data_IF_783782472701
#
_entry.id   IF_783782472701
#
_cell.length_a   1.000
_cell.length_b   1.000
_cell.length_c   1.000
_cell.angle_alpha   90.00
_cell.angle_beta   90.00
_cell.angle_gamma   90.00
#
_symmetry.space_group_name_H-M   'P 1'
#
loop_
_entity.id
_entity.type
_entity.pdbx_description
1 polymer ?
#
# COMPACT_ATOMS: atom_id res chain seq x y z
N UNK A 1 -3.61 19.84 -5.94
CA UNK A 1 -4.75 18.66 -6.36
C UNK A 1 -4.42 17.34 -5.56
N UNK A 2 -5.02 16.48 -4.60
CA UNK A 2 -5.01 15.41 -3.86
C UNK A 2 -6.11 14.42 -4.67
N UNK A 3 -5.30 13.16 -4.63
CA UNK A 3 -5.51 11.95 -5.42
C UNK A 3 -5.81 10.76 -4.74
N UNK A 4 -7.15 10.16 -4.44
CA UNK A 4 -6.77 8.98 -3.73
C UNK A 4 -7.55 7.71 -4.86
N UNK A 5 -6.76 6.69 -4.59
CA UNK A 5 -6.89 5.58 -5.96
C UNK A 5 -7.00 4.15 -5.17
N UNK A 6 -8.96 4.03 -5.79
CA UNK A 6 -9.12 2.69 -4.99
C UNK A 6 -8.74 1.59 -6.65
N UNK A 7 -7.68 0.92 -6.02
CA UNK A 7 -6.73 -0.13 -7.43
C UNK A 7 -7.80 -1.17 -7.29
N UNK A 8 -7.80 -1.93 -8.19
CA UNK A 8 -8.05 -3.23 -8.59
C UNK A 8 -7.44 -4.22 -8.64
N UNK A 9 -7.34 -5.28 -8.00
CA UNK A 9 -6.86 -6.00 -8.12
C UNK A 9 -6.80 -6.95 -9.34
N UNK A 10 -5.70 -7.16 -10.08
CA UNK A 10 -5.99 -8.47 -11.78
C UNK A 10 -5.18 -9.15 -11.53
N UNK A 11 -4.99 -10.23 -11.73
CA UNK A 11 -3.99 -11.31 -12.32
C UNK A 11 -2.94 -10.44 -13.38
N UNK A 12 -3.52 -10.25 -14.56
CA UNK A 12 -3.09 -9.81 -15.63
C UNK A 12 -1.68 -8.82 -15.50
N UNK A 13 -2.12 -7.70 -14.29
CA UNK A 13 -1.63 -6.37 -13.78
C UNK A 13 0.02 -7.07 -13.11
N UNK A 14 -0.33 -8.45 -12.59
CA UNK A 14 0.99 -8.82 -12.27
C UNK A 14 2.09 -9.80 -12.97
N UNK A 15 1.78 -10.19 -14.27
CA UNK A 15 2.11 -11.15 -15.32
C UNK A 15 3.54 -10.85 -15.56
N UNK A 16 3.69 -9.65 -16.02
CA UNK A 16 5.37 -9.08 -16.39
C UNK A 16 5.52 -8.14 -15.50
N UNK A 17 6.60 -7.57 -15.80
CA UNK A 17 7.25 -6.08 -14.87
C UNK A 17 6.50 -5.05 -16.01
N UNK A 18 6.15 -5.30 -17.28
CA UNK A 18 5.79 -4.09 -18.30
C UNK A 18 4.37 -3.81 -17.19
N UNK A 19 3.70 -5.20 -17.77
CA UNK A 19 2.40 -5.04 -17.27
C UNK A 19 1.91 -4.48 -16.16
N UNK A 20 2.53 -4.59 -15.09
CA UNK A 20 2.68 -4.36 -13.67
C UNK A 20 3.24 -1.84 -13.83
N UNK A 21 3.81 -2.31 -14.79
CA UNK A 21 4.45 -0.52 -15.07
C UNK A 21 3.27 0.39 -15.89
N UNK A 22 3.08 -0.56 -16.79
CA UNK A 22 1.59 -0.15 -17.87
C UNK A 22 0.31 0.16 -16.61
N UNK A 23 0.04 -0.86 -15.93
CA UNK A 23 -1.10 -0.63 -14.82
C UNK A 23 -0.74 0.94 -14.66
N UNK A 24 0.39 0.91 -13.78
CA UNK A 24 0.42 2.21 -12.97
C UNK A 24 0.53 3.20 -13.84
N UNK A 25 1.09 3.83 -14.81
CA UNK A 25 1.23 4.76 -15.65
C UNK A 25 -0.74 5.05 -16.06
N UNK A 26 -0.88 4.07 -16.81
CA UNK A 26 -2.84 4.25 -17.31
C UNK A 26 -3.43 4.40 -15.54
N UNK A 27 -3.47 4.12 -14.65
CA UNK A 27 -3.89 4.64 -13.05
C UNK A 27 -3.36 6.13 -13.29
N UNK A 28 -1.99 6.63 -13.11
CA UNK A 28 -1.63 8.27 -13.17
C UNK A 28 -1.93 9.19 -14.07
N UNK A 29 -2.30 8.42 -15.28
CA UNK A 29 -2.91 9.51 -16.57
C UNK A 29 -4.28 9.82 -16.56
N UNK A 30 -5.18 8.62 -15.94
CA UNK A 30 -6.29 9.27 -15.35
C UNK A 30 -6.45 10.37 -14.35
N UNK A 31 -5.47 9.83 -13.35
CA UNK A 31 -5.55 10.23 -12.29
C UNK A 31 -5.22 12.24 -12.85
N UNK A 32 -3.85 12.11 -13.30
CA UNK A 32 -3.80 13.28 -14.12
C UNK A 32 -4.71 14.26 -14.48
N UNK A 33 -5.43 13.65 -15.46
CA UNK A 33 -6.50 13.97 -16.33
C UNK A 33 -7.70 14.41 -15.56
N UNK A 34 -7.99 13.85 -14.40
CA UNK A 34 -9.18 14.31 -13.35
C UNK A 34 -8.44 15.78 -12.57
N UNK A 35 -7.16 15.35 -12.48
CA UNK A 35 -6.75 16.57 -10.99
C UNK A 35 -6.65 17.78 -12.17
N UNK A 36 -6.05 17.77 -13.25
CA UNK A 36 -5.77 18.95 -14.03
C UNK A 36 -4.35 19.64 -13.79
N UNK A 37 -4.08 20.68 -14.03
CA UNK A 37 -2.93 21.13 -13.93
C UNK A 37 -2.44 21.51 -12.53
N UNK A 38 -0.93 21.65 -12.09
CA UNK A 38 -0.47 21.99 -10.93
C UNK A 38 -0.04 21.38 -9.91
N UNK A 39 0.09 21.30 -8.58
CA UNK A 39 0.66 19.94 -7.88
C UNK A 39 -0.05 19.41 -7.21
N UNK A 40 0.01 17.85 -7.75
CA UNK A 40 -0.52 16.52 -7.70
C UNK A 40 0.04 15.77 -6.37
N UNK A 41 -0.74 15.30 -4.91
CA UNK A 41 -0.41 14.03 -4.28
C UNK A 41 -1.13 13.03 -5.00
N UNK A 42 -0.71 11.61 -5.44
CA UNK A 42 -1.34 11.04 -5.44
C UNK A 42 -1.60 9.76 -4.39
N UNK A 43 -2.19 8.92 -4.10
CA UNK A 43 -2.32 8.10 -2.91
C UNK A 43 -2.62 6.86 -3.22
N UNK A 44 -2.35 5.32 -3.45
CA UNK A 44 -2.30 4.43 -3.53
C UNK A 44 -2.83 3.74 -2.33
N UNK A 45 -3.59 2.12 -2.44
CA UNK A 45 -3.68 1.09 -1.70
C UNK A 45 -2.26 0.34 -0.85
N UNK A 46 -2.58 -0.25 0.09
CA UNK A 46 -1.61 -1.45 0.82
C UNK A 46 -1.43 -2.62 -0.14
N UNK A 47 -0.17 -3.46 -0.26
CA UNK A 47 0.05 -4.53 -1.00
C UNK A 47 -0.03 -4.36 -2.22
N UNK A 48 -0.14 -3.57 -2.94
CA UNK A 48 -0.16 -3.63 -4.43
C UNK A 48 0.95 -4.28 -5.21
N UNK A 49 2.21 -3.70 -4.27
CA UNK A 49 3.71 -4.33 -4.68
C UNK A 49 4.18 -5.19 -4.37
N UNK A 50 3.50 -5.56 -3.28
CA UNK A 50 3.48 -7.08 -2.44
C UNK A 50 3.47 -8.39 -3.86
N UNK A 51 2.63 -7.98 -4.51
CA UNK A 51 2.40 -9.09 -5.81
C UNK A 51 3.36 -9.09 -7.25
N UNK A 52 4.16 -8.14 -7.70
CA UNK A 52 5.50 -8.16 -7.86
C UNK A 52 6.01 -8.69 -7.85
N UNK A 53 6.17 -9.89 -6.45
CA UNK A 53 6.84 -10.88 -6.07
C UNK A 53 6.35 -12.14 -7.29
N UNK A 54 5.36 -11.91 -7.99
CA UNK A 54 4.64 -12.79 -8.96
C UNK A 54 5.21 -12.71 -10.47
N UNK A 55 5.60 -11.30 -10.86
CA UNK A 55 6.08 -10.55 -11.53
C UNK A 55 7.13 -11.53 -12.53
N UNK A 56 7.14 -12.02 -14.05
CA UNK A 56 7.78 -12.91 -14.93
C UNK A 56 7.98 -14.51 -14.59
N UNK A 57 6.92 -14.68 -13.56
CA UNK A 57 6.67 -16.18 -13.25
C UNK A 57 6.21 -16.95 -14.00
N UNK A 58 6.69 -18.35 -14.13
CA UNK A 58 6.02 -18.98 -15.34
C UNK A 58 4.54 -19.39 -15.33
N UNK A 59 3.96 -19.39 -16.22
CA UNK A 59 2.20 -20.05 -16.92
C UNK A 59 2.20 -21.14 -15.48
N UNK A 60 3.01 -22.02 -15.29
CA UNK A 60 2.90 -23.32 -14.20
C UNK A 60 2.36 -22.18 -12.82
N UNK A 61 2.68 -21.55 -12.38
CA UNK A 61 2.17 -20.22 -11.50
C UNK A 61 1.25 -19.84 -11.57
N UNK A 62 1.23 -19.25 -12.80
CA UNK A 62 0.08 -18.15 -13.05
C UNK A 62 -1.27 -19.13 -12.87
N UNK A 63 -1.47 -20.82 -13.39
CA UNK A 63 -2.31 -21.62 -13.52
C UNK A 63 -2.61 -22.63 -12.15
N UNK A 64 -2.33 -21.45 -11.12
CA UNK A 64 -2.77 -22.55 -9.72
C UNK A 64 -4.41 -22.26 -9.79
N UNK A 65 -4.89 -22.90 -8.61
CA UNK A 65 -6.42 -22.34 -8.43
C UNK A 65 -6.33 -21.61 -7.02
N UNK A 66 -5.21 -21.36 -6.35
CA UNK A 66 -5.28 -20.60 -5.56
C UNK A 66 -3.92 -19.91 -4.75
N UNK A 67 -3.87 -19.34 -3.80
CA UNK A 67 -2.61 -18.03 -3.93
C UNK A 67 -1.41 -19.25 -2.51
N UNK A 68 -2.43 -19.78 -2.15
CA UNK A 68 -1.79 -21.22 -1.21
C UNK A 68 -0.71 -22.29 -2.05
N UNK A 69 -1.18 -23.07 -3.00
CA UNK A 69 -0.80 -23.24 -4.49
C UNK A 69 -0.18 -23.09 -5.34
N UNK A 70 -0.32 -21.36 -5.42
CA UNK A 70 0.76 -20.70 -5.98
C UNK A 70 1.87 -20.24 -5.50
N UNK A 71 1.43 -19.96 -4.00
CA UNK A 71 2.87 -19.73 -2.91
C UNK A 71 3.82 -21.06 -2.61
N UNK A 72 3.36 -22.05 -2.74
CA UNK A 72 4.25 -23.52 -3.00
C UNK A 72 4.99 -24.19 -4.47
N UNK A 73 3.86 -23.34 -5.31
CA UNK A 73 5.45 -23.79 -6.60
C UNK A 73 5.85 -22.54 -6.59
N UNK A 74 6.03 -21.26 -6.16
CA UNK A 74 6.82 -20.31 -6.18
C UNK A 74 7.96 -21.27 -5.25
N UNK A 75 8.11 -21.59 -4.12
CA UNK A 75 8.83 -22.38 -3.10
C UNK A 75 9.47 -23.59 -3.96
N UNK A 76 8.88 -23.99 -4.80
CA UNK A 76 9.51 -25.03 -5.25
C UNK A 76 10.56 -24.73 -6.67
N UNK A 77 10.33 -23.77 -7.73
CA UNK A 77 10.75 -23.25 -8.93
C UNK A 77 12.08 -22.75 -8.11
N UNK A 78 12.19 -21.59 -6.75
CA UNK A 78 12.55 -21.09 -6.17
C UNK A 78 13.47 -21.95 -5.38
N UNK A 79 13.78 -23.40 -4.40
CA UNK A 79 13.79 -24.09 -3.80
C UNK A 79 15.15 -23.81 -3.44
N UNK A 80 16.45 -23.99 -4.58
CA UNK A 80 17.97 -23.55 -4.30
C UNK A 80 17.69 -22.54 -3.16
N UNK A 81 17.39 -20.82 -3.48
CA UNK A 81 18.15 -19.88 -3.22
C UNK A 81 16.71 -19.53 -1.60
N UNK A 82 15.51 -20.18 -2.33
CA UNK A 82 14.92 -20.40 -0.90
C UNK A 82 15.03 -21.13 0.60
N UNK A 83 15.88 -22.16 -0.10
CA UNK A 83 16.25 -23.16 0.41
C UNK A 83 17.51 -22.72 1.57
N UNK A 84 18.28 -22.22 1.12
CA UNK A 84 19.39 -21.44 1.42
C UNK A 84 19.21 -20.19 2.68
N UNK A 85 18.22 -19.54 2.67
CA UNK A 85 17.88 -18.20 3.26
C UNK A 85 16.88 -18.69 4.71
N UNK A 86 15.86 -20.07 4.01
CA UNK A 86 15.46 -21.16 5.02
C UNK A 86 16.65 -21.83 6.49
N UNK A 87 18.19 -22.26 5.67
CA UNK A 87 18.67 -22.71 6.62
C UNK A 87 19.94 -21.54 7.29
N UNK A 88 20.32 -20.49 6.55
CA UNK A 88 21.30 -19.65 7.10
C UNK A 88 20.62 -18.61 7.72
N UNK A 89 18.94 -18.44 7.25
CA UNK A 89 18.44 -16.96 8.35
C UNK A 89 17.53 -17.87 9.16
N UNK A 90 17.45 -19.01 9.58
CA UNK A 90 16.78 -20.00 10.34
C UNK A 90 14.85 -19.02 10.24
N UNK A 91 14.48 -18.86 9.03
CA UNK A 91 13.05 -18.16 8.96
C UNK A 91 12.02 -18.92 8.83
N UNK A 92 11.09 -18.64 8.78
CA UNK A 92 10.02 -19.77 7.99
C UNK A 92 9.90 -19.84 6.68
N UNK A 93 9.77 -20.69 5.40
CA UNK A 93 9.63 -20.97 4.42
C UNK A 93 8.93 -19.59 3.04
N UNK A 94 8.01 -19.53 4.00
CA UNK A 94 7.26 -17.57 3.40
C UNK A 94 8.56 -16.85 3.55
N UNK A 95 8.81 -16.62 4.84
CA UNK A 95 9.95 -15.26 4.89
C UNK A 95 11.02 -15.61 3.71
N UNK A 96 11.16 -16.96 3.93
CA UNK A 96 13.06 -17.02 2.98
C UNK A 96 12.19 -16.70 1.47
N UNK A 97 11.05 -17.18 0.67
CA UNK A 97 10.57 -17.23 -0.03
C UNK A 97 10.66 -15.30 -0.69
N UNK A 98 10.22 -14.37 0.65
CA UNK A 98 10.05 -13.05 0.56
C UNK A 98 11.28 -12.17 0.00
N UNK A 99 12.13 -13.11 0.80
CA UNK A 99 13.73 -12.62 0.76
C UNK A 99 14.60 -13.40 -0.48
N UNK A 100 14.50 -14.55 -1.07
CA UNK A 100 14.62 -14.69 -2.16
C UNK A 100 14.21 -13.74 -3.17
N UNK A 101 13.21 -13.52 -3.34
CA UNK A 101 12.55 -12.59 -4.78
C UNK A 101 12.51 -11.01 -4.55
N UNK A 102 13.04 -10.60 -2.72
CA UNK A 102 12.73 -9.33 -2.32
C UNK A 102 13.57 -8.50 -3.40
N UNK A 103 14.81 -8.30 -3.67
CA UNK A 103 15.12 -7.78 -4.70
C UNK A 103 14.48 -7.33 -6.02
N UNK A 104 14.24 -8.14 -6.61
CA UNK A 104 13.60 -8.12 -8.21
C UNK A 104 12.45 -7.40 -7.42
N UNK A 105 11.15 -8.12 -6.83
CA UNK A 105 9.86 -7.54 -6.60
C UNK A 105 10.37 -5.97 -6.13
N UNK A 106 10.81 -5.45 -5.46
CA UNK A 106 10.86 -4.64 -4.99
C UNK A 106 11.83 -3.63 -6.27
N UNK A 107 12.51 -3.71 -7.02
CA UNK A 107 12.76 -2.89 -8.05
C UNK A 107 11.45 -3.11 -8.83
N UNK A 108 11.04 -3.74 -9.46
CA UNK A 108 9.56 -3.79 -10.24
C UNK A 108 8.59 -3.04 -9.77
N UNK A 109 8.07 -2.66 -8.52
CA UNK A 109 7.58 -2.28 -8.02
C UNK A 109 8.09 -0.67 -7.76
N UNK A 110 9.43 -0.48 -7.39
CA UNK A 110 9.35 1.22 -7.07
C UNK A 110 9.58 1.59 -8.51
N UNK A 111 10.97 1.04 -9.67
CA UNK A 111 10.32 1.51 -10.93
C UNK A 111 9.21 2.03 -11.66
N UNK A 112 8.36 1.19 -11.41
CA UNK A 112 7.06 1.93 -11.96
C UNK A 112 6.20 3.08 -11.41
N UNK A 113 6.52 2.89 -10.00
CA UNK A 113 5.86 4.86 -9.21
C UNK A 113 6.73 5.74 -9.20
N UNK A 114 8.56 5.31 -9.72
CA UNK A 114 9.42 6.30 -9.76
C UNK A 114 9.39 6.93 -10.97
N UNK A 115 8.98 6.37 -12.25
CA UNK A 115 8.66 6.31 -13.73
C UNK A 115 7.23 7.36 -13.51
N UNK A 116 6.38 6.83 -12.95
CA UNK A 116 4.98 7.63 -12.99
C UNK A 116 4.72 8.68 -11.98
N UNK A 117 6.15 9.31 -11.12
CA UNK A 117 6.26 10.69 -10.63
C UNK A 117 7.15 11.73 -11.27
N UNK A 118 7.82 10.72 -11.77
CA UNK A 118 8.58 11.55 -12.92
C UNK A 118 7.75 11.78 -14.28
N UNK A 119 7.13 11.50 -14.32
CA UNK A 119 6.14 11.38 -16.17
C UNK A 119 5.05 12.78 -16.16
N UNK A 120 4.27 12.21 -14.74
CA UNK A 120 3.19 13.25 -14.06
C UNK A 120 3.71 14.46 -13.23
N UNK A 121 4.91 14.41 -12.30
CA UNK A 121 5.54 15.43 -12.13
C UNK A 121 4.59 15.60 -10.52
N UNK A 122 4.68 13.91 -10.05
CA UNK A 122 3.45 14.19 -8.96
C UNK A 122 4.26 13.44 -7.72
N UNK A 123 3.74 13.93 -6.45
CA UNK A 123 4.23 13.18 -5.33
C UNK A 123 3.56 12.13 -5.61
N UNK A 124 4.00 10.81 -4.75
CA UNK A 124 3.20 9.41 -4.95
C UNK A 124 3.37 8.90 -3.34
N UNK A 125 2.14 8.81 -2.50
CA UNK A 125 2.44 7.78 -1.94
C UNK A 125 2.42 6.41 -2.25
N UNK A 126 3.19 5.74 -3.09
CA UNK A 126 2.74 3.97 -3.27
C UNK A 126 2.18 3.06 -2.78
N UNK A 127 1.13 3.31 -2.01
CA UNK A 127 0.33 2.50 -1.35
C UNK A 127 1.51 1.63 -0.50
N UNK A 128 1.59 0.01 -0.71
CA UNK A 128 2.74 -0.61 0.24
C UNK A 128 3.29 -2.14 -0.91
N UNK A 129 4.68 -2.54 -0.12
CA UNK A 129 4.88 -3.57 -0.46
C UNK A 129 5.43 -4.67 0.31
N UNK A 130 5.64 -6.10 0.05
CA UNK A 130 6.17 -6.53 1.48
C UNK A 130 8.03 -6.56 0.84
N UNK A 131 8.72 -5.90 1.83
CA UNK A 131 10.32 -5.53 1.92
C UNK A 131 11.28 -5.63 2.43
N UNK A 132 12.21 -6.47 2.13
CA UNK A 132 13.31 -6.74 3.01
C UNK A 132 14.28 -5.85 3.83
N UNK A 133 14.38 -5.02 4.54
CA UNK A 133 15.26 -4.36 4.99
C UNK A 133 16.86 -4.58 4.97
N UNK A 134 17.24 -4.12 3.61
CA UNK A 134 18.31 -4.25 3.46
C UNK A 134 18.44 -5.84 3.33
N UNK A 135 19.93 -5.69 3.70
CA UNK A 135 20.74 -7.27 4.32
C UNK A 135 20.10 -8.06 5.27
N UNK A 136 19.18 -7.37 6.10
CA UNK A 136 18.84 -7.93 7.47
C UNK A 136 17.61 -9.14 7.26
N UNK A 137 17.30 -9.95 8.46
CA UNK A 137 16.22 -10.78 7.80
C UNK A 137 14.74 -10.35 8.09
N UNK A 138 15.30 -8.95 8.34
CA UNK A 138 13.26 -8.10 9.04
C UNK A 138 13.05 -7.73 7.75
N UNK A 139 11.56 -8.35 7.27
CA UNK A 139 10.33 -8.12 6.37
C UNK A 139 9.71 -7.25 6.67
N UNK A 140 9.40 -6.40 6.08
CA UNK A 140 8.42 -5.33 6.67
C UNK A 140 7.07 -5.36 5.56
N UNK A 141 6.28 -4.84 5.81
CA UNK A 141 5.31 -4.01 5.00
C UNK A 141 5.29 -2.93 4.90
N UNK A 142 5.77 -2.30 3.66
CA UNK A 142 6.71 -0.95 3.72
C UNK A 142 5.42 0.18 2.49
N UNK A 143 5.36 1.19 3.03
CA UNK A 143 4.60 2.50 1.85
C UNK A 143 5.63 3.48 1.83
N UNK A 144 6.48 3.98 0.63
CA UNK A 144 7.10 4.33 -0.05
C UNK A 144 6.13 5.78 0.07
N UNK A 145 7.14 7.00 -0.05
CA UNK A 145 7.02 7.96 -0.55
C UNK A 145 7.63 8.76 -1.21
N UNK A 146 7.42 8.87 -2.63
CA UNK A 146 7.72 9.46 -3.81
C UNK A 146 8.21 10.64 -3.98
N UNK A 147 8.87 11.60 -4.44
CA UNK A 147 8.67 12.79 -5.04
C UNK A 147 8.48 13.26 -6.49
N UNK A 148 7.97 13.87 -7.05
CA UNK A 148 8.27 14.45 -8.80
C UNK A 148 9.68 14.31 -9.50
N UNK A 149 10.76 13.95 -8.89
CA UNK A 149 11.93 14.03 -9.34
C UNK A 149 11.90 12.61 -9.49
N UNK A 150 10.76 11.31 -8.73
CA UNK A 150 11.45 10.24 -8.72
C UNK A 150 12.21 9.43 -7.40
N UNK A 151 12.06 10.69 -6.40
CA UNK A 151 13.13 10.37 -5.07
C UNK A 151 12.26 9.49 -4.03
N UNK A 152 12.62 8.49 -3.82
CA UNK A 152 12.26 7.78 -2.14
C UNK A 152 12.70 8.33 -1.26
N UNK A 153 11.94 9.36 -0.74
CA UNK A 153 12.72 10.35 0.28
C UNK A 153 12.31 9.40 1.81
N UNK A 154 10.98 8.73 1.78
CA UNK A 154 10.35 8.38 3.64
C UNK A 154 9.99 6.50 2.73
N UNK A 155 10.09 6.07 4.00
CA UNK A 155 9.76 4.63 3.70
C UNK A 155 8.97 4.54 5.26
N UNK A 156 7.57 4.39 5.34
CA UNK A 156 6.93 3.76 6.17
C UNK A 156 6.73 2.42 6.76
N UNK A 157 7.23 1.61 7.36
CA UNK A 157 6.94 0.41 8.33
C UNK A 157 5.94 0.01 8.60
N UNK A 158 4.96 -1.02 8.34
CA UNK A 158 3.67 -1.15 9.24
C UNK A 158 4.00 -1.64 10.82
N UNK A 159 3.28 -1.48 11.92
CA UNK A 159 3.49 -1.72 13.21
C UNK A 159 2.74 -2.88 13.92
N UNK A 160 1.57 -2.57 13.17
CA UNK A 160 -0.03 -3.55 13.60
C UNK A 160 0.30 -4.51 12.75
N UNK A 161 0.34 -5.66 12.63
CA UNK A 161 0.10 -6.76 11.64
C UNK A 161 -1.24 -7.41 12.39
N UNK A 162 -1.96 -7.61 10.60
CA UNK A 162 -3.06 -8.58 10.60
C UNK A 162 -2.49 -10.00 10.33
N UNK A 163 -3.45 -11.08 10.93
CA UNK A 163 -3.33 -12.53 11.14
C UNK A 163 -2.24 -12.76 9.89
N UNK A 164 -2.61 -12.39 8.70
CA UNK A 164 -1.79 -13.08 7.47
C UNK A 164 -0.92 -12.18 7.73
N UNK A 165 -0.26 -11.46 7.72
CA UNK A 165 0.72 -10.56 7.63
C UNK A 165 1.84 -11.23 8.97
N UNK A 166 1.57 -11.80 10.08
CA UNK A 166 2.08 -12.14 11.20
C UNK A 166 2.98 -13.80 10.68
N UNK A 167 3.20 -14.21 11.88
CA UNK A 167 4.25 -15.70 11.81
C UNK A 167 3.19 -16.88 11.27
N UNK A 168 1.83 -17.21 10.85
CA UNK A 168 0.93 -17.99 10.19
C UNK A 168 0.80 -17.34 8.56
N UNK A 169 1.10 -16.41 8.20
CA UNK A 169 1.15 -16.16 6.96
C UNK A 169 2.31 -15.63 6.56
N UNK A 170 2.80 -14.55 6.06
CA UNK A 170 3.92 -13.88 5.17
C UNK A 170 4.79 -14.00 6.36
N UNK A 171 4.83 -14.38 7.73
CA UNK A 171 5.90 -14.06 8.90
C UNK A 171 7.00 -12.47 8.37
N UNK A 172 5.92 -11.61 8.48
CA UNK A 172 6.71 -10.14 8.97
C UNK A 172 6.90 -9.82 9.93
N UNK A 173 7.66 -8.46 9.87
CA UNK A 173 8.18 -8.14 10.87
C UNK A 173 7.29 -6.85 11.23
N UNK A 174 6.98 -6.55 12.76
CA UNK A 174 6.25 -5.21 12.96
C UNK A 174 7.67 -4.44 13.31
N UNK A 175 6.97 -3.09 12.63
CA UNK A 175 7.96 -2.33 13.18
C UNK A 175 8.00 -0.97 14.38
N UNK A 176 9.02 -1.22 15.16
CA UNK A 176 9.21 -0.06 16.40
C UNK A 176 8.35 1.27 16.12
N UNK A 177 7.78 2.01 17.00
CA UNK A 177 7.24 2.81 16.81
C UNK A 177 8.48 4.23 16.56
N UNK A 178 9.84 4.05 17.20
CA UNK A 178 10.30 4.96 17.02
C UNK A 178 11.25 5.25 15.38
N UNK A 179 10.90 4.38 14.80
CA UNK A 179 10.62 4.58 13.07
C UNK A 179 9.54 5.38 12.57
N UNK A 180 8.44 5.83 12.92
CA UNK A 180 7.77 6.31 12.14
C UNK A 180 8.31 8.04 12.25
N UNK A 181 8.26 8.57 11.21
CA UNK A 181 8.32 10.28 10.97
C UNK A 181 7.46 10.86 10.09
N UNK A 182 7.38 12.03 9.71
CA UNK A 182 6.26 12.82 9.04
C UNK A 182 7.16 13.28 7.41
N UNK A 183 6.55 13.36 6.79
CA UNK A 183 7.39 14.10 5.27
C UNK A 183 6.75 15.49 4.79
N UNK A 184 7.60 16.55 5.36
CA UNK A 184 7.22 17.59 4.64
C UNK A 184 6.94 17.68 3.09
N UNK A 185 5.63 17.95 2.36
CA UNK A 185 5.58 18.28 1.31
C UNK A 185 4.58 19.64 0.87
N UNK A 186 4.26 20.17 -0.12
CA UNK A 186 3.72 21.24 -0.68
C UNK A 186 2.20 21.12 -0.27
N UNK A 187 2.05 20.15 0.22
CA UNK A 187 0.51 19.50 0.44
C UNK A 187 0.13 19.62 2.06
N UNK A 188 1.53 19.87 2.82
CA UNK A 188 1.62 19.84 4.48
C UNK A 188 1.99 18.37 4.77
N UNK A 189 2.43 18.65 6.28
CA UNK A 189 2.91 17.26 6.46
C UNK A 189 2.21 15.95 6.52
N UNK A 190 2.74 14.96 5.82
CA UNK A 190 1.86 14.08 5.64
C UNK A 190 2.82 12.98 6.65
N UNK A 191 1.71 12.05 7.35
CA UNK A 191 1.94 10.67 8.26
C UNK A 191 1.09 9.79 7.66
N UNK A 192 2.30 8.54 7.94
CA UNK A 192 1.79 7.66 7.18
C UNK A 192 1.31 6.44 8.28
N UNK A 193 0.03 5.61 8.06
CA UNK A 193 -0.96 4.84 9.23
C UNK A 193 -0.75 3.84 8.51
N UNK A 194 0.03 2.71 8.24
CA UNK A 194 -0.55 1.53 6.86
C UNK A 194 -1.97 0.41 7.42
N UNK A 195 -2.95 0.55 7.10
CA UNK A 195 -3.99 -0.04 7.29
C UNK A 195 -4.90 -0.28 8.70
N UNK A 196 -4.27 -1.23 9.18
CA UNK A 196 -4.38 -1.51 10.83
C UNK A 196 -3.56 -0.44 11.57
N UNK A 197 -2.66 0.17 11.37
CA UNK A 197 -2.27 1.09 12.11
C UNK A 197 -3.10 2.36 12.19
N UNK A 198 -4.03 2.72 11.47
CA UNK A 198 -4.55 3.64 11.33
C UNK A 198 -5.55 3.67 12.70
N UNK A 199 -6.05 2.58 13.19
CA UNK A 199 -7.19 2.32 13.89
C UNK A 199 -7.01 2.05 15.68
N UNK A 200 -5.45 2.80 15.81
CA UNK A 200 -4.76 2.65 17.12
C UNK A 200 -4.07 3.97 17.32
N UNK A 201 -4.69 4.74 18.59
CA UNK A 201 -4.16 6.02 19.14
C UNK A 201 -3.56 6.45 19.21
N UNK A 202 -2.48 5.45 19.35
CA UNK A 202 -0.88 5.87 19.93
C UNK A 202 0.00 6.42 18.90
N UNK A 203 -0.40 5.49 17.44
CA UNK A 203 0.05 5.78 16.39
C UNK A 203 -0.76 7.30 15.74
N UNK A 204 -1.66 7.77 16.12
CA UNK A 204 -1.95 9.47 15.55
C UNK A 204 -1.32 9.71 16.58
N UNK A 205 -1.14 9.97 17.77
CA UNK A 205 -0.20 10.89 18.95
C UNK A 205 0.88 10.95 18.72
N UNK A 206 1.81 9.55 18.10
CA UNK A 206 3.06 9.57 17.35
C UNK A 206 3.11 10.83 16.24
N UNK A 207 2.11 10.79 15.42
CA UNK A 207 1.99 11.19 14.11
C UNK A 207 2.15 12.82 14.76
N UNK A 208 1.16 13.05 15.60
CA UNK A 208 0.45 14.32 15.60
C UNK A 208 1.75 15.17 16.14
N UNK A 209 2.66 14.68 17.60
CA UNK A 209 3.50 14.99 17.94
C UNK A 209 4.78 14.99 16.80
N UNK A 210 5.08 14.85 15.73
CA UNK A 210 6.02 14.80 14.34
C UNK A 210 5.16 15.84 13.72
N UNK A 211 4.26 16.47 14.01
CA UNK A 211 3.52 17.68 13.53
C UNK A 211 2.72 17.21 12.16
N UNK A 212 2.24 15.71 11.89
CA UNK A 212 1.13 15.60 10.93
C UNK A 212 0.07 16.46 10.65
N UNK A 213 -0.20 16.47 9.84
CA UNK A 213 -1.48 17.45 9.12
C UNK A 213 -2.19 16.95 8.40
N UNK A 214 -1.95 15.75 7.47
CA UNK A 214 -2.60 14.87 6.72
C UNK A 214 -2.28 13.23 7.13
N UNK A 215 -2.84 12.75 7.44
CA UNK A 215 -3.10 11.00 7.72
C UNK A 215 -3.22 10.53 6.51
N UNK A 216 -2.26 9.60 5.93
CA UNK A 216 -2.14 9.07 4.88
C UNK A 216 -2.50 7.61 5.29
N UNK A 217 -3.94 6.34 4.74
CA UNK A 217 -3.82 5.33 5.35
C UNK A 217 -4.38 4.17 4.04
N UNK A 218 -3.10 3.76 3.80
CA UNK A 218 -2.82 2.87 2.14
C UNK A 218 -3.71 1.63 3.22
N UNK A 219 -4.85 1.08 2.57
CA UNK A 219 -5.70 -0.11 2.83
C UNK A 219 -5.72 -1.61 2.27
N UNK A 220 -5.72 -2.46 2.33
CA UNK A 220 -6.19 -3.43 2.06
C UNK A 220 -6.99 -4.73 2.46
N UNK A 221 -8.50 -4.49 2.66
CA UNK A 221 -9.00 -5.53 3.55
C UNK A 221 -9.22 -6.73 3.50
N UNK A 222 -8.77 -7.83 3.47
CA UNK A 222 -8.99 -9.27 3.07
C UNK A 222 -10.02 -9.67 3.39
N UNK A 223 -10.97 -9.18 3.30
CA UNK A 223 -12.53 -9.59 3.57
C UNK A 223 -13.87 -8.79 2.81
N UNK A 224 -15.37 -9.04 3.01
CA UNK A 224 -16.38 -8.85 2.67
C UNK A 224 -16.53 -7.41 3.42
N UNK A 225 -17.16 -6.59 2.79
CA UNK A 225 -17.40 -4.89 2.54
C UNK A 225 -18.62 -4.85 3.57
N UNK A 226 -19.01 -5.49 4.13
CA UNK A 226 -20.57 -5.69 4.93
C UNK A 226 -20.67 -4.38 6.05
N UNK A 227 -21.88 -4.17 6.36
CA UNK A 227 -22.29 -3.62 7.51
C UNK A 227 -21.24 -3.23 8.70
N UNK A 228 -20.97 -4.78 9.61
CA UNK A 228 -20.17 -4.18 10.63
C UNK A 228 -18.87 -3.87 9.97
N UNK A 229 -18.12 -4.67 9.06
CA UNK A 229 -16.90 -3.80 8.50
C UNK A 229 -17.03 -2.40 8.31
N UNK A 230 -18.07 -2.07 7.61
CA UNK A 230 -18.15 -0.65 7.39
C UNK A 230 -18.22 0.06 8.73
N UNK A 231 -18.57 0.00 9.62
CA UNK A 231 -18.76 0.69 11.14
C UNK A 231 -17.53 -0.02 11.94
N UNK A 232 -16.51 -1.21 11.51
CA UNK A 232 -15.30 -1.07 12.27
C UNK A 232 -14.79 0.30 12.07
N UNK A 233 -14.65 0.38 9.97
CA UNK A 233 -13.63 1.23 9.61
C UNK A 233 -13.68 2.67 9.89
N UNK A 234 -15.04 3.25 10.46
CA UNK A 234 -14.93 4.01 11.27
C UNK A 234 -14.25 5.09 12.53
N UNK A 235 -13.37 3.67 12.75
CA UNK A 235 -12.95 3.90 14.29
C UNK A 235 -11.63 4.42 14.02
N UNK A 236 -11.20 4.40 12.41
CA UNK A 236 -9.74 4.15 11.71
C UNK A 236 -9.34 6.32 11.10
N UNK A 237 -9.18 6.62 10.33
CA UNK A 237 -8.88 7.26 9.57
C UNK A 237 -10.30 8.36 9.65
N UNK A 238 -11.46 7.82 9.87
CA UNK A 238 -12.73 8.66 10.07
C UNK A 238 -12.86 9.08 11.28
N UNK A 239 -12.74 8.34 12.26
CA UNK A 239 -12.82 9.34 13.64
C UNK A 239 -11.69 9.59 13.71
N UNK A 240 -10.22 9.74 13.37
CA UNK A 240 -8.99 10.55 13.82
C UNK A 240 -9.49 11.73 13.35
N UNK A 241 -9.68 11.82 12.22
CA UNK A 241 -10.36 13.25 11.42
C UNK A 241 -11.36 14.01 11.73
N UNK A 242 -12.82 13.41 11.75
CA UNK A 242 -13.72 13.61 12.04
C UNK A 242 -14.39 14.12 13.13
N UNK A 243 -14.19 13.07 14.26
CA UNK A 243 -14.48 12.66 15.43
C UNK A 243 -13.51 13.54 16.66
N UNK A 244 -12.52 13.30 16.22
CA UNK A 244 -11.37 13.82 17.05
C UNK A 244 -10.20 14.90 16.59
N UNK A 245 -10.53 15.37 15.64
CA UNK A 245 -9.86 16.42 14.91
C UNK A 245 -8.11 16.37 15.03
N UNK A 246 -7.82 15.26 15.47
CA UNK A 246 -6.47 15.00 15.35
C UNK A 246 -5.19 15.18 14.27
N UNK A 247 -6.05 15.56 13.01
CA UNK A 247 -5.57 15.66 11.55
C UNK A 247 -6.59 16.63 10.84
N UNK A 248 -5.87 17.26 9.78
CA UNK A 248 -6.46 18.03 9.14
C UNK A 248 -7.69 17.69 8.09
N UNK A 249 -6.90 16.55 7.63
CA UNK A 249 -7.41 15.80 6.71
C UNK A 249 -6.66 14.34 6.29
N UNK A 250 -7.78 13.37 6.29
CA UNK A 250 -6.99 12.11 5.86
C UNK A 250 -7.92 11.36 4.14
N UNK A 251 -6.35 10.67 3.92
CA UNK A 251 -6.81 9.77 2.63
C UNK A 251 -6.64 8.14 2.56
N UNK A 252 -7.70 7.68 2.39
CA UNK A 252 -7.56 6.30 2.40
C UNK A 252 -7.87 5.19 1.12
N UNK A 253 -6.78 4.83 0.66
CA UNK A 253 -6.65 4.05 -0.65
C UNK A 253 -7.00 2.87 0.05
N UNK A 254 -8.01 1.66 -0.80
CA UNK A 254 -8.10 0.72 -0.45
C UNK A 254 -7.85 -0.55 -2.22
N UNK A 255 -7.15 -1.46 -1.64
CA UNK A 255 -7.14 -2.48 -2.86
C UNK A 255 -8.87 -3.01 -2.79
N UNK A 256 -9.23 -3.54 -4.17
CA UNK A 256 -10.12 -4.02 -4.18
C UNK A 256 -10.17 -5.53 -5.11
N UNK A 257 -10.66 -6.08 -5.44
CA UNK A 257 -10.69 -7.25 -6.57
C UNK A 257 -10.15 -8.26 -5.56
N UNK A 258 -9.68 -9.17 -6.60
CA UNK A 258 -9.10 -10.41 -6.11
C UNK A 258 -8.13 -10.90 -6.92
N UNK A 259 -7.40 -11.78 -6.85
CA UNK A 259 -6.10 -12.76 -6.86
C UNK A 259 -6.45 -14.28 -6.59
N UNK A 260 -7.03 -14.81 -7.08
CA UNK A 260 -7.36 -16.33 -6.86
C UNK A 260 -8.17 -16.25 -5.65
N UNK A 261 -8.04 -16.91 -4.79
CA UNK A 261 -9.19 -16.58 -3.76
C UNK A 261 -8.61 -15.60 -2.36
N UNK A 262 -7.90 -15.01 -2.64
CA UNK A 262 -7.40 -13.64 -2.00
C UNK A 262 -8.72 -12.61 -2.76
N UNK A 263 -9.49 -12.17 -1.68
CA UNK A 263 -10.13 -11.30 -2.68
C UNK A 263 -10.10 -10.45 -1.31
N UNK A 264 -10.42 -8.57 -2.06
CA UNK A 264 -10.55 -7.61 -1.35
C UNK A 264 -11.71 -6.86 -1.46
N UNK A 265 -12.09 -6.09 -0.49
CA UNK A 265 -13.20 -4.79 -0.84
C UNK A 265 -13.26 -3.81 0.50
N UNK A 266 -13.56 -3.06 -0.34
CA UNK A 266 -13.28 -1.67 0.43
C UNK A 266 -13.75 -0.78 -0.50
N UNK A 267 -13.97 0.59 0.49
CA UNK A 267 -14.41 1.55 -0.21
C UNK A 267 -13.08 2.91 0.28
N UNK A 268 -12.71 3.66 -1.15
CA UNK A 268 -11.77 4.63 -0.83
C UNK A 268 -12.57 6.04 -0.54
N UNK A 269 -11.68 6.79 0.49
CA UNK A 269 -12.17 7.68 1.28
C UNK A 269 -11.11 9.14 1.12
N UNK A 270 -11.66 10.30 1.08
CA UNK A 270 -10.84 11.23 1.61
C UNK A 270 -11.87 12.17 2.47
N UNK A 271 -11.21 12.47 3.23
CA UNK A 271 -12.25 12.78 5.05
C UNK A 271 -11.39 13.65 5.28
N UNK A 272 -12.28 14.77 5.50
CA UNK A 272 -12.16 15.83 5.94
C UNK A 272 -12.27 16.60 7.81
N UNK A 273 -12.41 17.61 8.12
CA UNK A 273 -13.22 18.17 9.33
C UNK A 273 -14.62 18.32 9.44
N UNK A 274 -15.06 18.24 8.08
CA UNK A 274 -16.64 18.49 7.58
C UNK A 274 -17.41 16.49 7.60
N UNK A 275 -16.41 15.55 7.62
CA UNK A 275 -16.67 14.25 6.75
C UNK A 275 -16.32 13.83 5.81
N UNK A 276 -16.94 12.84 5.13
CA UNK A 276 -16.76 12.45 4.05
C UNK A 276 -16.10 13.62 2.78
N UNK A 277 -15.21 14.06 2.48
CA UNK A 277 -15.35 14.85 1.30
C UNK A 277 -15.21 14.19 -0.33
N UNK A 278 -14.65 12.87 -0.51
CA UNK A 278 -15.20 11.69 -1.06
C UNK A 278 -15.51 10.62 -0.73
N UNK A 279 -16.12 9.38 -1.36
CA UNK A 279 -15.99 8.16 -1.03
C UNK A 279 -16.25 7.80 -2.85
N UNK A 280 -15.47 6.30 -2.63
CA UNK A 280 -15.85 5.66 -3.68
C UNK A 280 -17.42 5.03 -3.71
N UNK A 281 -17.99 4.96 -4.28
CA UNK A 281 -19.37 4.12 -4.88
C UNK A 281 -19.19 2.46 -4.58
N UNK A 282 -17.82 1.96 -5.30
CA UNK A 282 -18.41 0.48 -5.33
C UNK A 282 -17.21 0.26 -4.11
N UNK A 283 -17.43 -0.97 -3.69
CA UNK A 283 -16.49 -1.99 -2.60
C UNK A 283 -15.57 -2.68 -3.35
N UNK A 284 -15.57 -2.68 -4.66
CA UNK A 284 -15.28 -3.99 -5.62
C UNK A 284 -14.92 -3.62 -7.27
N UNK A 285 -15.23 -1.99 -7.75
CA UNK A 285 -14.61 -1.64 -9.05
C UNK A 285 -13.18 -0.46 -8.55
N UNK A 286 -12.62 -0.33 -9.19
CA UNK A 286 -11.63 1.11 -9.75
C UNK A 286 -11.90 2.01 -9.75
N UNK A 287 -11.64 3.14 -8.76
CA UNK A 287 -12.12 4.24 -8.70
C UNK A 287 -11.11 5.18 -8.55
N UNK A 288 -10.96 6.48 -8.70
CA UNK A 288 -10.01 7.56 -8.92
C UNK A 288 -10.94 8.72 -7.84
N UNK A 289 -10.58 8.95 -6.66
CA UNK A 289 -11.35 10.20 -5.97
C UNK A 289 -10.47 11.44 -6.08
N UNK A 290 -10.54 12.29 -6.78
CA UNK A 290 -10.02 13.80 -6.77
C UNK A 290 -10.78 14.53 -5.92
N UNK A 291 -10.01 15.36 -4.82
CA UNK A 291 -10.54 16.63 -4.15
C UNK A 291 -9.28 18.02 -4.12
N UNK A 292 -10.20 18.93 -4.33
CA UNK A 292 -9.48 20.45 -5.06
C UNK A 292 -9.90 21.06 -3.21
N UNK A 293 -9.00 22.03 -2.94
CA UNK A 293 -8.98 23.42 -1.46
C UNK A 293 -9.28 22.36 -0.57
N UNK A 294 -8.67 21.28 -0.42
CA UNK A 294 -9.41 20.26 0.64
C UNK A 294 -8.66 20.82 2.16
N UNK A 295 -7.74 21.55 2.14
CA UNK A 295 -7.48 21.81 3.74
C UNK A 295 -7.40 23.64 3.08
N UNK A 296 -8.82 24.10 4.23
CA UNK A 296 -8.73 25.65 4.10
C UNK A 296 -8.14 26.10 5.34
N UNK A 297 -7.05 26.49 4.42
CA UNK A 297 -5.92 27.33 5.20
C UNK A 297 -6.83 28.37 6.05
#
# INVERSE_FOLDING_TARGET
MIACVQMKLAAKDYYTEEAFQEKIMNLMAKVREKSGEGPLLAVFPEHIGTFCLLCNESDRIWSSSSFAQATSRLVQTHFITVGQYKLFKRVSWAKALLMAKSAEAERIYLSAFQKAAREFEAWIVAGSAVMRWGQTNRVYNTSPVITPSGDVIYRQHKMYLVDMEGKGGLDLNAAPFNYMSVVKSPFGRLGVAICLDAFYEEVWERLRLLGAKILIQPSANNGPWNEWQQEDWLRSSYKAVYLERQFDLAINPMLVGNLWDLAFEGQSAIINQTGYAARAKSHDQEEILVGRDLLKL
#
